data_IF_671824019390
#
_entry.id   IF_671824019390
#
_cell.length_a   1.000
_cell.length_b   1.000
_cell.length_c   1.000
_cell.angle_alpha   90.00
_cell.angle_beta   90.00
_cell.angle_gamma   90.00
#
_symmetry.space_group_name_H-M   'P 1'
#
loop_
_entity.id
_entity.type
_entity.pdbx_description
1 polymer ?
#
# COMPACT_ATOMS: atom_id res chain seq x y z
N UNK A 1 0.75 -1.72 27.34
CA UNK A 1 0.03 -0.46 27.53
C UNK A 1 -0.27 -0.46 25.70
N UNK A 2 -2.25 -0.52 25.93
CA UNK A 2 -2.13 -0.53 24.69
C UNK A 2 -2.22 0.79 23.83
N UNK A 3 -1.80 1.03 22.75
CA UNK A 3 -1.61 2.29 22.46
C UNK A 3 -3.22 2.97 21.55
N UNK A 4 -3.01 4.42 22.17
CA UNK A 4 -4.35 5.42 21.63
C UNK A 4 -4.79 4.96 20.51
N UNK A 5 -5.90 4.84 20.08
CA UNK A 5 -6.93 4.30 19.01
C UNK A 5 -6.10 6.12 18.38
N UNK A 6 -5.55 5.63 17.04
CA UNK A 6 -5.37 6.50 16.04
C UNK A 6 -6.72 7.82 15.48
N UNK A 7 -6.80 8.76 15.89
CA UNK A 7 -7.80 9.85 15.36
C UNK A 7 -7.72 10.03 13.95
N UNK A 8 -8.83 10.16 13.18
CA UNK A 8 -8.90 10.11 11.58
C UNK A 8 -7.96 11.37 11.14
N UNK A 9 -7.85 12.47 12.38
CA UNK A 9 -7.36 13.42 11.64
C UNK A 9 -5.45 13.47 12.01
N UNK A 10 -5.07 12.14 12.37
CA UNK A 10 -3.90 11.67 13.25
C UNK A 10 -3.63 11.04 11.76
N UNK A 11 -4.96 10.03 11.33
CA UNK A 11 -4.04 9.27 9.98
C UNK A 11 -4.13 9.78 8.95
N UNK A 12 -4.40 11.00 8.34
CA UNK A 12 -4.10 12.07 7.45
C UNK A 12 -2.91 12.38 7.69
N UNK A 13 -2.24 13.17 8.92
CA UNK A 13 -1.41 13.83 9.20
C UNK A 13 -0.12 12.73 9.22
N UNK A 14 0.13 11.97 9.74
CA UNK A 14 0.95 10.12 9.75
C UNK A 14 1.09 10.39 8.37
N UNK A 15 0.09 9.70 7.36
CA UNK A 15 0.18 9.42 6.19
C UNK A 15 0.85 10.29 5.35
N UNK A 16 0.59 11.43 5.49
CA UNK A 16 1.13 12.70 4.73
C UNK A 16 2.39 12.76 5.09
N UNK A 17 2.57 13.01 6.33
CA UNK A 17 4.31 13.09 6.97
C UNK A 17 4.90 11.78 6.47
N UNK A 18 4.83 10.51 6.94
CA UNK A 18 5.53 9.57 6.34
C UNK A 18 6.01 8.81 5.15
N UNK A 19 5.21 9.78 3.48
CA UNK A 19 4.92 9.09 2.73
C UNK A 19 5.23 10.55 1.95
N UNK A 20 5.87 11.66 2.71
CA UNK A 20 5.95 13.06 2.29
C UNK A 20 5.00 13.52 1.30
N UNK A 21 3.65 13.24 1.55
CA UNK A 21 3.09 14.08 0.12
C UNK A 21 2.08 14.35 1.21
N UNK A 22 1.38 15.78 0.39
CA UNK A 22 0.83 16.89 0.95
C UNK A 22 -0.76 16.21 1.49
N UNK A 23 -0.69 16.60 2.72
CA UNK A 23 -1.65 16.38 3.48
C UNK A 23 -3.55 16.55 2.81
N UNK A 24 -3.99 17.74 1.93
CA UNK A 24 -4.64 17.99 1.49
C UNK A 24 -5.21 17.25 0.29
N UNK A 25 -4.01 16.03 -0.26
CA UNK A 25 -4.38 15.28 -0.71
C UNK A 25 -4.34 14.10 -0.80
N UNK A 26 -3.81 13.79 0.88
CA UNK A 26 -3.99 12.50 1.26
C UNK A 26 -5.92 12.32 1.97
N UNK A 27 -5.93 13.66 2.23
CA UNK A 27 -7.83 13.80 2.72
C UNK A 27 -8.63 13.95 1.66
N UNK A 28 -8.14 13.91 0.60
CA UNK A 28 -9.48 14.04 -0.79
C UNK A 28 -9.17 12.48 -1.19
N UNK A 29 -7.87 11.88 -1.01
CA UNK A 29 -8.16 10.13 -1.76
C UNK A 29 -8.69 9.47 -0.67
N UNK A 30 -8.59 9.80 0.80
CA UNK A 30 -9.36 9.26 2.10
C UNK A 30 -10.74 9.30 1.76
N UNK A 31 -11.40 10.51 1.33
CA UNK A 31 -12.27 10.92 1.56
C UNK A 31 -13.46 10.25 -0.23
N UNK A 32 -12.20 10.31 -1.52
CA UNK A 32 -12.91 9.77 -2.24
C UNK A 32 -13.38 8.23 -1.88
N UNK A 33 -12.29 7.31 -1.20
CA UNK A 33 -12.46 6.00 -1.60
C UNK A 33 -13.49 6.06 -0.40
N UNK A 34 -13.47 6.50 0.66
CA UNK A 34 -14.95 6.45 1.79
C UNK A 34 -16.05 6.18 1.24
N UNK A 35 -15.98 7.62 0.36
CA UNK A 35 -17.76 7.48 -0.44
C UNK A 35 -17.53 6.64 -1.47
N UNK A 36 -16.89 6.12 -1.73
CA UNK A 36 -16.88 4.54 -2.88
C UNK A 36 -16.91 3.36 -2.21
N UNK A 37 -16.64 3.46 -0.94
CA UNK A 37 -16.92 2.66 0.49
C UNK A 37 -16.22 1.46 0.16
N UNK A 38 -14.79 1.68 -0.52
CA UNK A 38 -13.09 1.16 -0.36
C UNK A 38 -12.49 1.34 0.94
N UNK A 39 -12.82 2.37 1.62
CA UNK A 39 -12.32 2.46 2.89
C UNK A 39 -13.69 2.51 4.02
N UNK A 40 -13.33 1.92 5.05
CA UNK A 40 -14.84 2.53 6.40
C UNK A 40 -14.74 3.73 6.67
N UNK A 41 -16.16 3.95 6.28
CA UNK A 41 -16.59 5.22 6.58
C UNK A 41 -17.17 5.14 8.26
N UNK A 42 -16.34 6.35 8.57
CA UNK A 42 -16.19 6.20 10.01
C UNK A 42 -17.37 7.14 10.79
N UNK A 43 -17.95 6.73 11.42
CA UNK A 43 -19.24 7.44 12.68
C UNK A 43 -18.26 7.50 13.85
N UNK A 44 -17.78 8.77 14.68
CA UNK A 44 -16.73 9.28 15.30
C UNK A 44 -15.86 8.90 15.87
N UNK A 45 -15.52 7.65 16.41
CA UNK A 45 -14.67 6.42 16.52
C UNK A 45 -13.70 5.77 14.88
N UNK A 46 -12.74 6.09 14.57
CA UNK A 46 -12.33 5.13 13.69
C UNK A 46 -12.30 3.80 14.14
N UNK A 47 -12.95 2.86 13.28
CA UNK A 47 -12.32 1.35 13.25
C UNK A 47 -10.98 1.38 13.36
N UNK A 48 -10.63 0.50 13.87
CA UNK A 48 -9.16 0.50 13.75
C UNK A 48 -8.50 -0.23 12.16
N UNK A 49 -7.61 0.88 11.87
CA UNK A 49 -7.05 0.19 10.10
C UNK A 49 -5.83 -1.31 10.46
N UNK A 50 -7.33 -1.82 9.49
CA UNK A 50 -7.12 -3.26 9.05
C UNK A 50 -5.58 -2.98 7.92
N UNK A 51 -5.03 -4.29 7.71
CA UNK A 51 -4.01 -4.23 6.82
C UNK A 51 -4.35 -4.02 5.56
N UNK A 52 -5.95 -4.48 5.06
CA UNK A 52 -6.89 -4.46 4.15
C UNK A 52 -7.13 -3.48 3.55
N UNK A 53 -7.51 -2.20 4.26
CA UNK A 53 -7.74 -1.02 4.08
C UNK A 53 -6.53 0.01 3.79
N UNK A 54 -5.21 -0.42 4.95
CA UNK A 54 -4.03 -0.04 4.62
C UNK A 54 -3.72 0.28 3.16
N UNK A 55 -3.79 -1.49 2.40
CA UNK A 55 -3.05 -1.86 1.16
C UNK A 55 -3.57 -0.50 -0.11
N UNK A 56 -5.53 -0.56 0.25
CA UNK A 56 -6.64 -0.03 -0.62
C UNK A 56 -5.83 1.28 -0.71
N UNK A 57 -5.36 1.92 0.67
CA UNK A 57 -5.02 3.50 0.60
C UNK A 57 -3.91 3.45 -0.26
N UNK A 58 -2.80 2.86 0.26
CA UNK A 58 -1.70 2.34 -0.38
C UNK A 58 -1.25 2.78 -1.79
N UNK A 59 -2.03 1.68 -2.57
CA UNK A 59 -2.45 1.95 -3.98
C UNK A 59 -3.40 3.15 -4.18
N UNK A 60 -4.35 3.24 -4.15
CA UNK A 60 -5.45 4.76 -3.78
C UNK A 60 -4.46 6.05 -3.94
N UNK A 61 -3.41 5.83 -3.09
CA UNK A 61 -2.71 7.49 -3.14
C UNK A 61 -1.48 7.27 -4.19
N UNK A 62 -1.06 6.02 -4.74
CA UNK A 62 -0.15 5.99 -5.84
C UNK A 62 -1.12 6.81 -7.63
N UNK A 63 -2.75 7.11 -6.96
CA UNK A 63 -3.30 7.96 -8.05
C UNK A 63 -2.62 9.04 -8.62
N UNK A 64 -2.67 9.41 -9.87
CA UNK A 64 -2.47 11.07 -10.80
C UNK A 64 -2.99 11.74 -9.70
N UNK A 65 -3.92 11.46 -9.73
CA UNK A 65 -5.35 12.60 -9.53
C UNK A 65 -5.84 12.24 -8.44
N UNK A 66 -6.64 12.77 -6.94
CA UNK A 66 -7.46 12.00 -6.04
C UNK A 66 -8.60 11.54 -6.42
N UNK A 67 -9.22 12.01 -7.57
CA UNK A 67 -10.68 11.71 -8.12
C UNK A 67 -10.56 10.15 -8.85
N UNK A 68 -9.05 9.63 -9.19
CA UNK A 68 -8.84 8.03 -9.98
C UNK A 68 -8.55 7.21 -8.54
N UNK A 69 -8.22 7.77 -7.34
CA UNK A 69 -7.64 6.89 -6.57
C UNK A 69 -8.89 5.42 -6.57
N UNK A 70 -9.85 5.51 -6.35
CA UNK A 70 -10.56 4.42 -6.29
C UNK A 70 -10.32 3.22 -7.57
N UNK A 71 -10.43 4.07 -8.96
CA UNK A 71 -10.28 3.55 -10.34
C UNK A 71 -8.90 2.52 -10.20
N UNK A 72 -7.56 3.71 -9.88
CA UNK A 72 -6.02 3.13 -9.44
C UNK A 72 -6.16 1.86 -8.31
N UNK A 73 -6.85 2.38 -7.38
CA UNK A 73 -7.14 0.88 -6.32
C UNK A 73 -7.40 -0.39 -6.79
N UNK A 74 -8.38 -0.80 -7.40
CA UNK A 74 -9.10 -1.41 -7.78
C UNK A 74 -8.24 -1.82 -9.16
N UNK A 75 -7.93 -1.10 -10.13
CA UNK A 75 -6.97 -1.74 -11.21
C UNK A 75 -5.89 -2.52 -10.85
N UNK A 76 -5.26 -1.72 -10.06
CA UNK A 76 -3.62 -2.34 -9.70
C UNK A 76 -3.96 -3.30 -8.45
N UNK A 77 -4.62 -3.35 -7.60
CA UNK A 77 -5.16 -4.32 -6.51
C UNK A 77 -5.17 -5.85 -7.22
N UNK A 78 -6.12 -6.20 -8.49
CA UNK A 78 -6.71 -6.96 -8.93
C UNK A 78 -5.65 -7.63 -9.85
N UNK A 79 -4.42 -6.75 -10.11
CA UNK A 79 -3.42 -7.18 -11.03
C UNK A 79 -2.39 -8.60 -10.38
N UNK A 80 -3.01 -9.76 -11.03
CA UNK A 80 -1.95 -11.02 -10.72
C UNK A 80 -0.65 -11.16 -10.83
N UNK A 81 -0.39 -11.84 -10.18
CA UNK A 81 1.76 -12.40 -10.06
C UNK A 81 1.73 -12.85 -11.40
N UNK A 82 2.79 -12.63 -12.01
CA UNK A 82 3.87 -13.51 -13.02
C UNK A 82 4.68 -13.93 -12.57
N UNK A 83 5.26 -13.51 -11.87
CA UNK A 83 6.68 -13.96 -11.46
C UNK A 83 7.11 -13.92 -9.70
N UNK A 84 7.75 -14.86 -9.49
CA UNK A 84 8.18 -14.88 -7.79
C UNK A 84 7.72 -15.70 -6.95
N UNK A 85 7.47 -15.42 -5.47
CA UNK A 85 6.79 -16.58 -4.55
C UNK A 85 6.09 -15.69 -3.65
N UNK A 86 5.21 -14.78 -4.30
CA UNK A 86 4.07 -13.78 -3.51
C UNK A 86 3.39 -14.20 -3.61
N UNK A 87 1.88 -13.49 -3.16
CA UNK A 87 1.19 -13.80 -3.20
C UNK A 87 0.32 -13.90 -4.34
N UNK A 88 -0.80 -14.17 -4.39
CA UNK A 88 -1.76 -14.24 -6.13
C UNK A 88 -1.63 -12.94 -6.64
N UNK A 89 -2.67 -11.80 -5.93
CA UNK A 89 -2.86 -10.49 -6.43
C UNK A 89 -2.02 -9.41 -5.77
N UNK A 90 -2.48 -8.13 -6.39
CA UNK A 90 -1.49 -6.95 -5.67
C UNK A 90 -2.16 -6.89 -4.03
N UNK A 91 -3.36 -6.61 -4.06
CA UNK A 91 -3.98 -6.61 -3.38
C UNK A 91 -3.55 -7.63 -1.92
N UNK A 92 -3.32 -8.32 -2.18
CA UNK A 92 -3.34 -9.77 -1.01
C UNK A 92 -2.16 -9.97 -0.86
N UNK A 93 -0.60 -9.68 -1.80
CA UNK A 93 0.71 -8.86 -1.52
C UNK A 93 1.09 -7.86 -0.38
N UNK A 94 0.35 -6.69 -0.70
CA UNK A 94 0.37 -5.70 0.11
C UNK A 94 -0.18 -6.02 1.47
N UNK A 95 -1.55 -6.74 1.51
CA UNK A 95 -1.83 -7.25 3.06
C UNK A 95 -1.28 -8.02 3.86
N UNK A 96 -0.41 -8.92 3.14
CA UNK A 96 0.55 -9.89 3.39
C UNK A 96 1.65 -9.00 3.93
N UNK A 97 2.36 -8.04 2.97
CA UNK A 97 3.55 -7.44 3.54
C UNK A 97 3.56 -6.54 4.74
N UNK A 98 2.17 -5.94 4.37
CA UNK A 98 1.88 -4.59 5.44
C UNK A 98 1.18 -5.44 7.03
N UNK A 99 1.37 -6.99 6.86
CA UNK A 99 0.85 -7.60 8.26
C UNK A 99 2.34 -7.68 8.79
N UNK A 100 2.60 -8.07 7.89
CA UNK A 100 4.46 -8.93 8.36
C UNK A 100 5.11 -7.27 8.76
N UNK A 101 4.77 -6.06 8.44
CA UNK A 101 5.48 -5.15 9.00
C UNK A 101 5.11 -4.73 9.78
N UNK A 102 4.04 -4.75 10.23
CA UNK A 102 2.77 -4.29 11.71
C UNK A 102 3.30 -5.29 12.66
N UNK A 103 4.22 -6.79 12.57
CA UNK A 103 4.16 -7.74 13.14
C UNK A 103 3.06 -8.20 13.77
N UNK A 104 2.62 -8.23 12.70
CA UNK A 104 0.78 -9.06 13.35
C UNK A 104 1.16 -10.58 12.44
N UNK A 105 1.82 -10.65 11.85
CA UNK A 105 2.57 -12.15 11.60
C UNK A 105 4.33 -12.05 11.47
N UNK A 106 4.91 -13.20 12.10
CA UNK A 106 5.99 -13.29 11.78
C UNK A 106 6.59 -13.40 10.47
N UNK A 107 7.77 -12.99 10.11
CA UNK A 107 7.95 -12.88 8.64
C UNK A 107 9.88 -13.30 8.93
N UNK A 108 9.93 -12.60 7.18
CA UNK A 108 11.34 -12.84 7.39
C UNK A 108 11.65 -11.69 6.66
N UNK A 109 11.30 -11.04 6.30
CA UNK A 109 11.65 -9.69 5.10
C UNK A 109 12.24 -8.44 6.12
N UNK A 110 13.13 -8.32 5.51
CA UNK A 110 14.53 -7.25 5.66
C UNK A 110 13.20 -5.73 5.05
N UNK A 111 12.58 -5.05 6.14
CA UNK A 111 12.08 -3.78 5.61
C UNK A 111 12.75 -2.52 4.99
N UNK A 112 14.29 -2.67 6.10
CA UNK A 112 15.52 -1.71 5.64
C UNK A 112 15.64 -1.92 4.35
N UNK A 113 15.71 -2.41 3.30
CA UNK A 113 15.85 -3.36 2.12
C UNK A 113 14.88 -3.75 1.12
N UNK A 114 14.03 -2.93 0.82
CA UNK A 114 13.72 -3.49 -0.45
C UNK A 114 12.39 -2.28 -0.73
N UNK A 115 11.44 -2.34 -2.00
CA UNK A 115 11.22 -1.14 -2.58
C UNK A 115 9.57 -2.05 -3.42
N UNK A 116 8.71 -1.43 -3.18
CA UNK A 116 7.52 -1.28 -3.88
C UNK A 116 7.67 -0.18 -5.10
N UNK A 117 7.05 -0.92 -6.28
CA UNK A 117 7.73 0.10 -7.38
C UNK A 117 6.29 -0.26 -8.06
N UNK A 118 5.23 0.94 -8.04
CA UNK A 118 3.88 0.71 -8.63
C UNK A 118 3.55 1.27 -9.84
N UNK A 119 3.09 0.96 -10.58
CA UNK A 119 2.89 1.31 -12.03
C UNK A 119 1.74 2.37 -12.21
N UNK A 120 1.45 3.66 -12.57
CA UNK A 120 0.45 4.62 -12.56
C UNK A 120 0.30 4.78 -14.12
N UNK A 121 0.67 4.77 -15.00
CA UNK A 121 0.65 4.62 -16.15
C UNK A 121 -0.28 3.08 -16.84
N UNK A 122 0.05 2.24 -16.15
CA UNK A 122 0.03 0.53 -16.85
C UNK A 122 -0.18 -0.02 -14.76
N UNK A 123 -1.53 -0.67 -14.91
CA UNK A 123 -1.48 -1.80 -13.91
C UNK A 123 -0.23 -2.63 -13.48
N UNK A 124 0.59 -2.33 -12.44
CA UNK A 124 1.45 -3.04 -12.24
C UNK A 124 1.98 -2.86 -10.80
N UNK A 125 2.82 -3.75 -10.26
CA UNK A 125 3.64 -3.49 -9.07
C UNK A 125 4.81 -4.44 -9.36
N UNK A 126 6.01 -3.77 -9.09
CA UNK A 126 7.01 -5.12 -8.44
C UNK A 126 7.26 -4.48 -7.26
N UNK A 127 7.72 -6.09 -6.35
CA UNK A 127 7.96 -5.91 -5.31
C UNK A 127 9.50 -6.46 -5.06
N UNK A 128 10.51 -5.58 -4.68
CA UNK A 128 11.83 -5.96 -4.50
C UNK A 128 11.96 -6.37 -2.67
N UNK A 129 11.80 -7.57 -2.59
CA UNK A 129 12.18 -8.00 -1.54
C UNK A 129 13.74 -8.70 -1.10
N UNK A 130 14.45 -8.14 0.27
CA UNK A 130 15.69 -9.05 0.95
C UNK A 130 14.81 -9.40 2.10
N UNK A 131 15.42 -10.85 2.40
CA UNK A 131 14.89 -11.32 3.78
C UNK A 131 16.22 -11.48 4.55
N UNK A 132 16.33 -11.78 5.77
CA UNK A 132 16.94 -11.25 7.13
C UNK A 132 18.44 -12.54 6.76
N UNK A 133 18.44 -13.83 5.70
CA UNK A 133 19.19 -14.41 5.41
C UNK A 133 20.09 -13.99 4.41
N UNK A 134 19.53 -12.59 3.94
CA UNK A 134 20.00 -11.95 2.69
C UNK A 134 19.72 -12.58 1.43
N UNK A 135 18.63 -13.40 1.17
CA UNK A 135 18.39 -13.73 -0.09
C UNK A 135 17.05 -12.40 -0.56
N UNK A 136 17.51 -12.54 -1.79
CA UNK A 136 16.69 -11.24 -2.49
C UNK A 136 15.67 -11.86 -3.83
N UNK A 137 14.61 -11.38 -3.84
CA UNK A 137 13.31 -11.89 -4.24
C UNK A 137 12.69 -10.35 -4.97
N UNK A 138 12.42 -11.08 -6.36
CA UNK A 138 11.56 -9.77 -7.32
C UNK A 138 10.27 -10.68 -7.65
N UNK A 139 9.13 -10.03 -6.88
CA UNK A 139 7.83 -10.56 -7.57
C UNK A 139 7.37 -9.44 -8.33
N UNK A 140 6.86 -10.04 -9.60
CA UNK A 140 5.69 -9.32 -10.64
C UNK A 140 4.73 -9.65 -10.59
N UNK A 141 3.70 -8.31 -10.84
CA UNK A 141 2.79 -8.48 -10.98
C UNK A 141 1.86 -7.79 -12.55
N UNK A 142 1.58 -8.02 -13.44
CA UNK A 142 1.11 -7.15 -14.27
C UNK A 142 -0.37 -7.62 -15.29
N UNK A 143 -0.99 -7.16 -15.33
CA UNK A 143 -2.06 -7.89 -16.44
C UNK A 143 -1.87 -8.40 -17.45
N UNK A 144 -2.10 -9.80 -17.82
CA UNK A 144 -1.87 -10.58 -19.41
C UNK A 144 -2.15 -10.20 -20.68
N UNK A 145 -2.52 -8.72 -21.06
CA UNK A 145 -2.75 -8.45 -22.33
C UNK A 145 -1.87 -7.17 -22.21
N UNK A 146 -1.25 -6.96 -21.82
CA UNK A 146 -0.19 -5.40 -22.02
C UNK A 146 0.66 -5.51 -22.81
N UNK A 147 0.38 -5.52 -24.28
CA UNK A 147 1.78 -5.20 -25.04
C UNK A 147 2.67 -4.34 -24.72
N UNK A 148 3.94 -4.63 -24.95
CA UNK A 148 5.40 -3.72 -24.43
C UNK A 148 5.66 -2.69 -25.19
N UNK A 149 4.78 -1.17 -25.68
CA UNK A 149 5.14 -0.82 -26.21
C UNK A 149 4.75 0.99 -25.73
N UNK A 150 6.30 1.76 -24.98
CA UNK A 150 6.06 2.93 -24.19
C UNK A 150 6.76 2.68 -22.79
N UNK A 151 7.26 3.95 -22.25
CA UNK A 151 7.67 3.63 -21.01
C UNK A 151 6.89 3.83 -19.96
N UNK A 152 7.19 2.99 -19.06
CA UNK A 152 6.51 2.94 -17.67
C UNK A 152 6.54 3.58 -16.53
N UNK A 153 5.82 4.79 -15.92
CA UNK A 153 5.83 5.41 -14.85
C UNK A 153 6.12 4.77 -13.69
N UNK A 154 6.65 4.94 -12.73
CA UNK A 154 6.54 3.95 -11.51
C UNK A 154 6.40 5.04 -10.06
N UNK A 155 5.64 4.66 -9.01
CA UNK A 155 6.00 5.45 -8.12
C UNK A 155 6.85 4.68 -7.12
N UNK A 156 7.62 4.86 -6.22
CA UNK A 156 8.04 4.00 -5.10
C UNK A 156 8.41 4.08 -4.20
N UNK A 157 7.92 3.18 -3.55
CA UNK A 157 7.20 3.06 -1.78
C UNK A 157 8.70 2.05 -0.98
N UNK A 158 9.63 2.87 -0.85
CA UNK A 158 10.39 2.03 0.21
C UNK A 158 9.30 1.18 0.80
N UNK A 159 10.18 -0.25 1.37
CA UNK A 159 9.06 -1.19 2.22
C UNK A 159 9.57 -0.39 3.97
N UNK A 160 11.09 0.10 4.07
CA UNK A 160 11.03 1.28 5.11
C UNK A 160 9.96 1.77 5.34
N UNK A 161 9.29 2.58 4.79
CA UNK A 161 8.44 3.77 4.40
C UNK A 161 6.77 2.87 4.93
N UNK A 162 6.65 1.78 4.36
CA UNK A 162 5.52 0.90 3.97
C UNK A 162 5.37 0.07 5.80
N UNK A 163 6.51 0.02 6.75
CA UNK A 163 6.97 -0.35 7.49
C UNK A 163 6.49 0.94 8.69
N UNK A 164 7.01 2.18 8.56
CA UNK A 164 6.91 3.31 9.11
C UNK A 164 5.28 3.69 9.46
N UNK A 165 4.39 3.47 8.42
CA UNK A 165 3.12 3.53 8.18
C UNK A 165 2.17 2.33 8.73
N UNK A 166 2.82 1.30 8.88
CA UNK A 166 1.87 0.16 9.32
C UNK A 166 2.16 0.25 10.80
N UNK A 167 3.39 0.24 11.31
CA UNK A 167 3.43 0.57 12.52
C UNK A 167 2.82 2.01 13.14
N UNK A 168 2.83 2.62 12.79
CA UNK A 168 2.36 4.23 13.26
C UNK A 168 0.51 3.89 13.32
N UNK A 169 0.01 3.31 12.29
CA UNK A 169 -1.35 3.17 11.61
C UNK A 169 -1.78 2.44 12.79
N UNK A 170 -1.58 0.88 12.84
CA UNK A 170 -1.71 -0.53 12.96
C UNK A 170 -1.16 -0.98 14.30
N UNK A 171 0.24 -0.71 14.52
CA UNK A 171 0.98 -1.08 15.34
C UNK A 171 0.57 -0.83 16.86
N UNK A 172 0.96 -2.17 17.95
CA UNK A 172 0.78 -2.25 19.57
C UNK A 172 1.12 -1.33 20.45
#
# INVERSE_FOLDING_TARGET
MTKPRVLVRDQIRLTAKVLDIPAPFVRQVMSRMKTDGRLPSTRPVTPDVTAESLARLVLGLCAPLPGKSTDTEIAIGAVPRIAGDGADTVASELESLINEAAGIVDGEIDFWNGDLLVGIDRPSLVVHVVRFDGTNTLRLYRGKHEREEGVTRYVRIPLQTLRMLALELMGD
#
